data_IF_872708894384
#
_entry.id   IF_872708894384
#
_cell.length_a   1.000
_cell.length_b   1.000
_cell.length_c   1.000
_cell.angle_alpha   90.00
_cell.angle_beta   90.00
_cell.angle_gamma   90.00
#
_symmetry.space_group_name_H-M   'P 1'
#
loop_
_entity.id
_entity.type
_entity.pdbx_description
1 polymer ?
#
# COMPACT_ATOMS: atom_id res chain seq x y z
N UNK A 1 9.17 -5.63 -15.59
CA UNK A 1 8.83 -6.72 -15.42
C UNK A 1 8.84 -6.92 -13.77
N UNK A 2 7.53 -6.51 -13.60
CA UNK A 2 6.76 -6.58 -12.17
C UNK A 2 6.87 -8.03 -11.33
N UNK A 3 7.92 -8.40 -10.49
CA UNK A 3 7.95 -9.15 -9.55
C UNK A 3 6.14 -9.24 -8.63
N UNK A 4 5.33 -10.46 -8.59
CA UNK A 4 4.43 -10.70 -7.48
C UNK A 4 5.05 -10.60 -6.20
N UNK A 5 4.79 -10.60 -5.06
CA UNK A 5 5.08 -11.13 -4.12
C UNK A 5 4.88 -12.25 -3.86
N UNK A 6 6.01 -13.03 -2.87
CA UNK A 6 4.94 -14.22 -2.27
C UNK A 6 4.15 -14.29 -0.94
N UNK A 7 3.81 -15.55 -0.82
CA UNK A 7 3.00 -15.49 -0.02
C UNK A 7 3.58 -15.47 1.53
N UNK A 8 4.74 -15.55 1.20
CA UNK A 8 5.52 -15.05 3.06
C UNK A 8 5.52 -14.06 3.38
N UNK A 9 6.20 -13.06 1.92
CA UNK A 9 6.25 -11.48 2.01
C UNK A 9 5.22 -11.08 2.10
N UNK A 10 3.83 -11.44 1.84
CA UNK A 10 2.54 -10.67 1.76
C UNK A 10 2.27 -11.07 3.12
N UNK A 11 2.30 -12.06 3.68
CA UNK A 11 2.34 -12.53 5.56
C UNK A 11 2.85 -11.59 6.20
N UNK A 12 3.88 -11.35 6.08
CA UNK A 12 5.23 -10.55 6.64
C UNK A 12 4.15 -9.03 6.66
N UNK A 13 4.23 -8.41 5.33
CA UNK A 13 3.98 -6.83 5.20
C UNK A 13 2.08 -6.79 5.72
N UNK A 14 1.36 -7.98 6.11
CA UNK A 14 0.29 -7.83 6.65
C UNK A 14 0.14 -8.29 8.24
N UNK A 15 1.39 -8.61 8.93
CA UNK A 15 1.15 -8.88 10.23
C UNK A 15 0.55 -8.12 11.05
N UNK A 16 -0.23 -8.40 11.88
CA UNK A 16 -0.79 -9.96 12.46
C UNK A 16 -1.55 -10.55 11.94
N UNK A 17 -2.04 -9.70 10.86
CA UNK A 17 -3.78 -10.38 10.35
C UNK A 17 -3.29 -11.63 9.20
N UNK A 18 -3.67 -12.80 9.64
CA UNK A 18 -3.67 -14.15 9.30
C UNK A 18 -4.87 -14.60 8.32
N UNK A 19 -5.90 -13.81 8.22
CA UNK A 19 -7.19 -13.58 7.57
C UNK A 19 -7.03 -13.27 6.29
N UNK A 20 -7.02 -14.03 5.20
CA UNK A 20 -6.50 -13.30 3.71
C UNK A 20 -7.56 -12.53 3.51
N UNK A 21 -9.20 -12.63 3.41
CA UNK A 21 -9.72 -11.25 3.52
C UNK A 21 -9.51 -10.40 4.14
N UNK A 22 -9.07 -10.03 5.25
CA UNK A 22 -8.43 -8.85 6.08
C UNK A 22 -7.56 -8.52 5.60
N UNK A 23 -6.49 -9.33 4.73
CA UNK A 23 -5.31 -9.03 4.31
C UNK A 23 -5.54 -8.39 2.92
N UNK A 24 -6.68 -8.91 2.22
CA UNK A 24 -7.34 -7.77 1.48
C UNK A 24 -7.85 -6.58 1.47
N UNK A 25 -8.65 -6.64 2.52
CA UNK A 25 -9.08 -5.36 2.99
C UNK A 25 -7.87 -4.19 3.47
N UNK A 26 -6.96 -5.03 4.23
CA UNK A 26 -5.98 -3.58 4.38
C UNK A 26 -5.63 -2.99 3.82
N UNK A 27 -4.40 -4.16 2.38
CA UNK A 27 -3.73 -3.79 1.59
C UNK A 27 -4.56 -3.17 0.88
N UNK A 28 -5.97 -3.42 0.37
CA UNK A 28 -6.65 -2.09 -0.16
C UNK A 28 -7.32 -0.29 -0.05
N UNK A 29 -6.73 -0.59 1.87
CA UNK A 29 -6.96 0.79 2.41
C UNK A 29 -5.82 1.30 2.24
N UNK A 30 -4.55 0.40 2.22
CA UNK A 30 -2.97 1.18 2.45
C UNK A 30 -2.55 1.52 0.71
N UNK A 31 -3.19 0.94 0.00
CA UNK A 31 -2.54 0.95 -1.84
C UNK A 31 -3.75 1.99 -1.95
N UNK A 32 -4.76 1.97 -2.04
CA UNK A 32 -5.84 3.05 -2.45
C UNK A 32 -5.99 2.26 -3.51
N UNK A 33 -5.80 1.07 -3.65
CA UNK A 33 -5.81 0.37 -5.48
C UNK A 33 -6.83 -1.06 -5.19
N UNK A 34 -7.48 -1.73 -6.85
CA UNK A 34 -8.41 -2.87 -6.30
C UNK A 34 -6.73 -3.71 -5.93
N UNK A 35 -7.27 -4.66 -5.13
CA UNK A 35 -6.51 -5.64 -4.77
C UNK A 35 -7.00 -7.07 -5.37
N UNK A 36 -6.51 -7.78 -6.68
CA UNK A 36 -7.00 -8.98 -7.11
C UNK A 36 -6.88 -9.94 -5.98
N UNK A 37 -7.70 -10.71 -5.57
CA UNK A 37 -7.76 -12.56 -5.03
C UNK A 37 -7.02 -13.49 -6.16
N UNK A 38 -6.34 -14.12 -5.67
CA UNK A 38 -5.94 -15.88 -5.78
C UNK A 38 -6.75 -16.55 -5.89
N UNK A 39 -6.86 -17.87 -6.47
CA UNK A 39 -8.10 -18.68 -6.24
C UNK A 39 -7.46 -19.59 -4.33
N UNK A 40 -6.70 -19.16 -3.99
CA UNK A 40 -6.09 -19.66 -2.09
C UNK A 40 -6.86 -18.70 -1.53
N UNK A 41 -7.62 -17.60 -1.68
CA UNK A 41 -8.03 -16.58 -1.00
C UNK A 41 -6.73 -15.63 -0.49
N UNK A 42 -5.87 -15.51 -0.68
CA UNK A 42 -4.45 -14.69 -0.82
C UNK A 42 -4.44 -12.98 -1.28
N UNK A 43 -3.98 -12.59 -1.21
CA UNK A 43 -3.76 -10.84 -2.12
C UNK A 43 -3.05 -11.23 -2.94
N UNK A 44 -2.95 -10.92 -4.39
CA UNK A 44 -2.02 -10.46 -5.19
C UNK A 44 -0.93 -9.22 -5.16
N UNK A 45 -0.11 -8.91 -4.55
CA UNK A 45 0.46 -7.86 -4.56
C UNK A 45 1.73 -8.20 -5.60
N UNK A 46 2.29 -7.06 -6.35
CA UNK A 46 3.52 -6.63 -6.75
C UNK A 46 4.11 -5.94 -5.76
N UNK A 47 5.86 -6.27 -6.32
CA UNK A 47 6.64 -5.23 -5.91
C UNK A 47 6.50 -3.36 -6.45
N UNK A 48 5.91 -3.50 -7.63
CA UNK A 48 5.55 -2.01 -7.89
C UNK A 48 4.09 -1.37 -7.52
N UNK A 49 3.50 -2.11 -7.02
CA UNK A 49 2.07 -1.82 -6.01
C UNK A 49 2.67 -1.14 -4.52
N UNK A 50 3.70 -1.65 -4.04
CA UNK A 50 4.29 -1.19 -2.67
C UNK A 50 5.10 0.01 -3.10
N UNK A 51 5.89 0.05 -4.35
CA UNK A 51 6.70 1.08 -4.69
C UNK A 51 6.06 2.44 -4.64
N UNK A 52 4.46 2.16 -5.56
CA UNK A 52 3.47 3.02 -4.73
C UNK A 52 3.62 3.94 -3.46
N UNK A 53 2.93 2.95 -2.97
CA UNK A 53 2.75 3.22 -1.66
C UNK A 53 3.91 3.91 -1.03
N UNK A 54 5.04 3.88 -1.30
CA UNK A 54 6.60 4.43 -0.56
C UNK A 54 6.64 5.98 -1.71
N UNK A 55 5.83 6.08 -2.71
CA UNK A 55 6.15 7.78 -3.20
C UNK A 55 4.79 8.16 -3.04
N UNK A 56 3.88 7.65 -2.01
CA UNK A 56 2.40 8.30 -1.92
C UNK A 56 3.31 9.05 -0.51
N UNK A 57 3.62 7.92 0.04
CA UNK A 57 4.48 8.45 1.89
C UNK A 57 5.47 9.86 1.69
N UNK A 58 5.50 10.27 0.54
CA UNK A 58 5.89 11.54 -0.09
C UNK A 58 5.32 12.95 0.52
N UNK A 59 4.91 13.03 1.89
CA UNK A 59 4.55 13.79 2.18
C UNK A 59 4.12 15.01 0.82
N UNK A 60 2.93 15.22 0.46
CA UNK A 60 2.38 16.35 -0.42
C UNK A 60 3.50 17.86 0.45
N UNK A 61 3.79 17.80 -0.45
CA UNK A 61 4.62 19.60 0.22
C UNK A 61 3.53 20.51 -0.21
N UNK A 62 2.51 20.36 0.74
CA UNK A 62 1.45 21.92 0.52
C UNK A 62 2.03 22.75 1.32
N UNK A 63 3.45 23.12 0.33
CA UNK A 63 3.92 24.69 0.23
C UNK A 63 2.61 25.93 0.19
N UNK A 64 1.63 25.60 0.25
CA UNK A 64 0.42 26.40 0.57
C UNK A 64 0.93 27.21 1.68
N UNK A 65 1.36 28.20 0.96
CA UNK A 65 1.86 29.14 1.61
C UNK A 65 1.10 29.98 3.40
N UNK A 66 2.21 29.54 4.39
CA UNK A 66 2.56 30.64 5.36
C UNK A 66 3.07 32.07 4.78
N UNK A 67 2.50 33.23 3.89
CA UNK A 67 2.80 34.40 3.89
C UNK A 67 2.30 34.70 5.60
N UNK A 68 3.92 35.33 6.17
CA UNK A 68 3.46 36.01 7.09
C UNK A 68 4.17 37.52 6.76
N UNK A 69 2.50 38.13 6.28
CA UNK A 69 2.35 39.42 6.15
C UNK A 69 3.21 40.47 7.37
N UNK A 70 4.60 40.78 6.88
CA UNK A 70 5.12 42.19 7.70
C UNK A 70 4.72 43.09 7.29
N UNK A 71 3.46 43.73 8.16
CA UNK A 71 3.21 45.46 7.80
C UNK A 71 3.04 46.01 8.89
#
# INVERSE_FOLDING_TARGET
MSIALTDEEVGELTKPIKQGAAQVRHLRQMLGCEIKRRPDGRPVVTRDMLARLQTNDAPASNDAGLNWGSG
#
